data_IF_549675025374
#
_entry.id   IF_549675025374
#
_cell.length_a   1.000
_cell.length_b   1.000
_cell.length_c   1.000
_cell.angle_alpha   90.00
_cell.angle_beta   90.00
_cell.angle_gamma   90.00
#
_symmetry.space_group_name_H-M   'P 1'
#
loop_
_entity.id
_entity.type
_entity.pdbx_description
1 polymer ?
#
# COMPACT_ATOMS: atom_id res chain seq x y z
N UNK A 1 9.27 -11.29 -6.03
CA UNK A 1 7.54 -11.54 -5.44
C UNK A 1 7.06 -12.84 -5.40
N UNK A 2 7.15 -13.50 -4.54
CA UNK A 2 6.66 -14.49 -4.35
C UNK A 2 4.81 -14.88 -4.98
N UNK A 3 4.43 -14.86 -5.84
CA UNK A 3 3.20 -15.32 -6.52
C UNK A 3 2.57 -16.50 -6.09
N UNK A 4 1.36 -16.10 -5.57
CA UNK A 4 0.61 -17.51 -4.75
C UNK A 4 -0.42 -17.58 -5.85
N UNK A 5 -0.22 -18.59 -6.92
CA UNK A 5 -1.30 -18.87 -8.05
C UNK A 5 -2.02 -19.83 -6.64
N UNK A 6 -3.22 -19.97 -6.83
CA UNK A 6 -4.43 -20.69 -6.19
C UNK A 6 -5.11 -21.00 -7.49
N UNK A 7 -5.02 -21.83 -8.39
CA UNK A 7 -6.26 -21.93 -9.34
C UNK A 7 -6.22 -21.23 -10.32
N UNK A 8 -7.39 -20.51 -11.10
CA UNK A 8 -7.32 -19.42 -11.86
C UNK A 8 -7.21 -18.01 -11.66
N UNK A 9 -7.16 -17.74 -10.06
CA UNK A 9 -6.99 -17.04 -9.16
C UNK A 9 -5.70 -16.29 -8.78
N UNK A 10 -5.40 -15.31 -8.44
CA UNK A 10 -4.41 -14.97 -8.08
C UNK A 10 -4.41 -14.08 -6.73
N UNK A 11 -4.06 -14.67 -5.74
CA UNK A 11 -4.28 -13.56 -4.40
C UNK A 11 -3.06 -12.68 -4.17
N UNK A 12 -2.77 -11.65 -4.54
CA UNK A 12 -1.28 -10.62 -3.76
C UNK A 12 -1.38 -9.75 -3.05
N UNK A 13 -1.14 -10.46 -1.47
CA UNK A 13 -1.23 -9.49 -0.59
C UNK A 13 -0.05 -8.52 -0.32
N UNK A 14 -0.24 -7.79 -1.50
CA UNK A 14 0.43 -6.27 -0.54
C UNK A 14 1.22 -5.71 -2.05
N UNK A 15 2.02 -4.43 -1.42
CA UNK A 15 2.73 -3.86 -1.73
C UNK A 15 3.15 -3.53 -2.69
N UNK A 16 2.07 -2.99 -3.47
CA UNK A 16 1.94 -2.06 -4.78
C UNK A 16 2.61 -0.76 -4.33
N UNK A 17 2.71 -0.46 -3.41
CA UNK A 17 3.23 0.48 -2.49
C UNK A 17 4.95 0.52 -2.55
N UNK A 18 5.68 -0.65 -3.07
CA UNK A 18 6.74 -1.04 -2.62
C UNK A 18 7.82 -0.69 -3.78
N UNK A 19 6.77 -0.94 -4.96
CA UNK A 19 7.03 -1.07 -6.38
C UNK A 19 7.79 0.33 -7.15
N UNK A 20 7.35 1.64 -6.48
CA UNK A 20 7.79 2.57 -6.95
C UNK A 20 7.37 2.81 -8.12
N UNK A 21 6.95 4.39 -8.68
CA UNK A 21 6.03 4.86 -9.59
C UNK A 21 6.61 4.46 -10.90
N UNK A 22 8.29 4.31 -11.05
CA UNK A 22 8.36 3.71 -12.07
C UNK A 22 8.17 2.56 -12.52
N UNK A 23 8.11 1.13 -11.49
CA UNK A 23 7.74 0.14 -12.12
C UNK A 23 6.58 -0.79 -11.99
N UNK A 24 5.66 0.87 -11.89
CA UNK A 24 4.31 0.29 -11.14
C UNK A 24 3.26 -0.36 -12.54
N UNK A 25 3.97 0.14 -14.14
CA UNK A 25 3.20 -0.30 -14.98
C UNK A 25 3.60 -1.81 -15.75
N UNK A 26 5.21 -2.12 -15.01
CA UNK A 26 5.72 -3.02 -15.09
C UNK A 26 5.17 -4.33 -14.46
N UNK A 27 4.64 -3.74 -13.37
CA UNK A 27 3.84 -4.65 -12.02
C UNK A 27 2.61 -4.87 -13.09
N UNK A 28 1.82 -4.19 -13.15
CA UNK A 28 0.15 -4.36 -13.57
C UNK A 28 0.74 -5.15 -15.15
N UNK A 29 1.78 -5.83 -15.96
CA UNK A 29 1.57 -5.87 -17.11
C UNK A 29 2.49 -7.09 -16.51
N UNK A 30 3.19 -7.96 -15.69
CA UNK A 30 3.52 -9.10 -15.33
C UNK A 30 2.18 -9.82 -14.35
N UNK A 31 1.24 -8.97 -13.98
CA UNK A 31 -0.62 -9.47 -13.45
C UNK A 31 -0.81 -10.28 -14.57
N UNK A 32 -1.05 -8.78 -15.78
CA UNK A 32 -1.66 -9.19 -16.93
C UNK A 32 -1.55 -10.68 -17.77
N UNK A 33 -0.04 -11.09 -17.66
CA UNK A 33 0.82 -11.75 -18.18
C UNK A 33 0.14 -12.90 -17.91
N UNK A 34 0.16 -13.21 -16.53
CA UNK A 34 -0.31 -14.76 -14.98
C UNK A 34 -1.77 -14.49 -14.95
N UNK A 35 -2.69 -13.79 -15.78
CA UNK A 35 -4.09 -13.89 -15.76
C UNK A 35 -4.40 -15.07 -16.82
N UNK A 36 -5.30 -15.60 -16.33
CA UNK A 36 -6.07 -16.66 -17.30
C UNK A 36 -6.94 -15.83 -17.94
N UNK A 37 -7.40 -16.46 -19.47
CA UNK A 37 -8.65 -15.69 -19.95
C UNK A 37 -9.70 -14.98 -19.22
N UNK A 38 -10.54 -15.90 -18.04
CA UNK A 38 -11.84 -15.52 -17.53
C UNK A 38 -11.50 -15.19 -16.29
N UNK A 39 -9.76 -15.63 -15.79
CA UNK A 39 -9.49 -15.09 -14.31
C UNK A 39 -9.18 -13.73 -13.82
N UNK A 40 -8.82 -13.57 -12.59
CA UNK A 40 -8.97 -11.91 -12.12
C UNK A 40 -7.70 -12.29 -11.05
N UNK A 41 -7.01 -11.33 -10.50
CA UNK A 41 -6.10 -10.56 -9.50
C UNK A 41 -6.50 -9.82 -8.72
N UNK A 42 -6.72 -10.49 -7.03
CA UNK A 42 -7.01 -9.95 -6.00
C UNK A 42 -5.79 -8.82 -5.55
N UNK A 43 -5.80 -7.93 -5.16
CA UNK A 43 -4.34 -6.91 -4.74
C UNK A 43 -5.08 -6.33 -3.47
N UNK A 44 -4.26 -6.48 -2.38
CA UNK A 44 -4.63 -5.24 -1.16
C UNK A 44 -3.49 -4.30 -1.68
N UNK A 45 -3.72 -2.91 -1.41
CA UNK A 45 -2.86 -1.92 -1.28
C UNK A 45 -3.60 -0.89 -1.21
N UNK A 46 -2.17 0.37 -0.84
CA UNK A 46 -2.37 1.37 0.16
C UNK A 46 -2.52 2.48 -1.27
N UNK A 47 -3.60 3.88 -1.49
CA UNK A 47 -3.38 4.64 -2.31
C UNK A 47 -3.47 5.38 -1.47
N UNK A 48 -3.20 7.18 -2.10
CA UNK A 48 -3.41 8.55 -2.11
C UNK A 48 -4.60 8.61 -2.63
N UNK A 49 -5.00 9.88 -1.62
CA UNK A 49 -6.40 10.42 -2.38
C UNK A 49 -5.87 10.95 -3.59
N UNK A 50 -7.00 10.92 -4.82
CA UNK A 50 -6.20 11.34 -6.19
C UNK A 50 -6.25 12.89 -5.94
N UNK A 51 -6.97 14.52 -5.30
CA UNK A 51 -6.83 15.48 -4.69
C UNK A 51 -5.30 15.53 -4.52
N UNK A 52 -4.85 14.43 -3.66
CA UNK A 52 -3.37 15.31 -2.80
C UNK A 52 -2.20 14.59 -3.80
N UNK A 53 -2.45 13.77 -5.14
CA UNK A 53 -1.67 12.81 -5.71
C UNK A 53 -0.60 13.77 -6.36
N UNK A 54 -0.89 14.72 -6.81
CA UNK A 54 -0.18 15.83 -7.50
C UNK A 54 0.90 16.28 -6.99
N UNK A 55 0.33 17.17 -5.54
CA UNK A 55 1.54 17.66 -4.28
C UNK A 55 2.40 16.29 -3.86
N UNK A 56 1.69 15.31 -3.72
CA UNK A 56 2.76 13.96 -2.86
C UNK A 56 4.16 13.09 -4.05
N UNK A 57 3.57 13.21 -5.65
CA UNK A 57 4.69 12.58 -6.32
C UNK A 57 5.72 13.80 -6.74
N UNK A 58 5.24 14.88 -6.43
CA UNK A 58 6.62 15.87 -6.32
C UNK A 58 7.23 16.44 -4.94
N UNK A 59 7.10 15.85 -3.80
CA UNK A 59 7.92 16.02 -2.49
C UNK A 59 8.13 14.45 -2.17
N UNK A 60 9.03 14.45 -1.46
CA UNK A 60 9.69 13.40 -0.24
C UNK A 60 8.88 13.45 0.71
N UNK A 61 7.75 12.34 1.13
CA UNK A 61 7.46 12.54 2.88
C UNK A 61 8.28 12.00 3.74
N UNK A 62 7.46 11.89 4.77
CA UNK A 62 8.27 11.66 5.94
C UNK A 62 8.50 9.29 5.60
N UNK A 63 7.35 9.45 5.42
CA UNK A 63 7.63 7.75 5.05
C UNK A 63 8.64 7.16 4.04
N UNK A 64 8.99 8.42 3.36
CA UNK A 64 10.04 7.77 1.77
C UNK A 64 11.34 7.80 2.66
N UNK A 65 11.31 9.17 3.20
CA UNK A 65 12.35 9.36 3.90
C UNK A 65 13.25 8.68 4.90
N UNK A 66 12.30 8.06 5.75
CA UNK A 66 12.35 7.56 6.78
C UNK A 66 12.46 6.36 7.18
N UNK A 67 11.69 5.86 6.97
CA UNK A 67 10.73 4.45 6.75
C UNK A 67 10.84 3.59 5.79
N UNK A 68 10.40 3.93 4.13
CA UNK A 68 10.67 2.93 3.47
C UNK A 68 11.12 4.04 1.96
N UNK A 69 12.17 4.28 1.83
CA UNK A 69 12.78 4.81 1.13
C UNK A 69 12.72 3.89 -0.48
N UNK A 70 12.38 4.74 -1.34
CA UNK A 70 11.71 4.60 -2.87
C UNK A 70 10.34 3.91 -2.74
N UNK A 71 9.62 3.69 -1.32
CA UNK A 71 8.19 3.50 -1.59
C UNK A 71 7.39 4.51 -2.02
N UNK A 72 5.90 4.11 -2.95
CA UNK A 72 5.37 5.35 -3.50
C UNK A 72 3.93 4.79 -3.28
N UNK A 73 2.95 5.83 -3.34
CA UNK A 73 1.62 5.84 -3.15
C UNK A 73 0.71 5.81 -4.48
N UNK A 74 0.61 5.25 -4.98
CA UNK A 74 -0.42 5.31 -6.71
C UNK A 74 -1.79 6.14 -5.73
N UNK A 75 -2.68 6.86 -6.65
CA UNK A 75 -3.73 7.35 -6.30
C UNK A 75 -4.50 6.23 -7.25
N UNK A 76 -5.74 6.10 -7.23
CA UNK A 76 -6.64 5.39 -7.57
C UNK A 76 -6.65 5.47 -8.97
N UNK A 77 -7.14 6.62 -9.87
CA UNK A 77 -7.25 7.19 -10.73
C UNK A 77 -5.52 6.79 -11.62
N UNK A 78 -4.35 6.51 -11.44
CA UNK A 78 -3.37 6.43 -11.94
C UNK A 78 -3.55 4.75 -11.72
N UNK A 79 -3.87 3.87 -11.15
CA UNK A 79 -4.09 2.99 -11.18
C UNK A 79 -5.19 1.88 -11.97
N UNK A 80 -6.73 3.15 -12.12
CA UNK A 80 -7.01 2.56 -13.57
C UNK A 80 -6.58 3.27 -14.82
N UNK A 81 -5.83 4.29 -14.77
CA UNK A 81 -5.05 4.48 -16.09
C UNK A 81 -4.01 3.59 -16.55
N UNK A 82 -2.96 2.91 -15.48
CA UNK A 82 -2.42 2.13 -16.13
C UNK A 82 -2.69 0.73 -16.20
N UNK A 83 -3.81 0.20 -15.50
CA UNK A 83 -4.58 -0.68 -16.19
C UNK A 83 -5.49 -0.90 -17.42
N UNK A 84 -5.99 0.31 -17.87
CA UNK A 84 -6.55 0.75 -19.26
C UNK A 84 -5.65 0.47 -19.94
N UNK A 85 -4.46 0.97 -20.13
CA UNK A 85 -3.10 1.30 -20.95
C UNK A 85 -2.84 -0.41 -21.43
N UNK A 86 -2.96 -1.18 -20.53
CA UNK A 86 -2.54 -2.87 -20.18
C UNK A 86 -3.83 -3.57 -20.84
N UNK A 87 -4.81 -2.83 -21.15
CA UNK A 87 -6.08 -3.66 -21.23
C UNK A 87 -6.79 -4.37 -20.42
N UNK A 88 -6.22 -4.17 -18.96
CA UNK A 88 -7.09 -4.62 -18.01
C UNK A 88 -8.32 -3.85 -17.28
N UNK A 89 -9.18 -4.23 -16.83
CA UNK A 89 -9.89 -3.29 -15.84
C UNK A 89 -9.48 -3.74 -14.35
N UNK A 90 -9.55 -2.60 -13.31
CA UNK A 90 -9.40 -2.58 -11.86
C UNK A 90 -10.77 -1.84 -11.15
N UNK A 91 -11.27 -2.94 -10.73
CA UNK A 91 -11.91 -2.79 -9.83
C UNK A 91 -11.90 -2.27 -8.16
N UNK A 92 -12.62 -1.87 -7.31
CA UNK A 92 -12.53 -1.73 -6.13
C UNK A 92 -13.43 -2.13 -5.70
N UNK A 93 -13.23 -3.28 -4.57
CA UNK A 93 -13.76 -4.66 -4.01
C UNK A 93 -14.34 -3.68 -2.64
N UNK A 94 -13.48 -2.93 -2.07
CA UNK A 94 -13.43 -3.11 -0.62
C UNK A 94 -12.58 -1.92 -0.16
N UNK A 95 -12.89 -0.73 0.40
CA UNK A 95 -12.34 -0.28 1.74
C UNK A 95 -12.46 0.11 3.33
N UNK A 96 -11.48 -0.17 3.49
CA UNK A 96 -11.63 -0.45 5.12
C UNK A 96 -10.40 0.20 6.24
N UNK A 97 -10.57 1.17 5.60
CA UNK A 97 -9.41 2.61 6.65
C UNK A 97 -9.75 2.54 8.15
N UNK A 98 -11.07 2.12 8.26
CA UNK A 98 -11.24 2.34 9.99
C UNK A 98 -10.57 1.09 10.64
N UNK A 99 -11.02 -0.22 10.61
CA UNK A 99 -10.44 -1.09 10.61
C UNK A 99 -9.05 -1.04 10.67
N UNK A 100 -7.92 -0.56 9.84
CA UNK A 100 -6.59 -0.03 9.34
C UNK A 100 -6.00 0.85 10.55
N UNK A 101 -6.93 2.08 10.79
CA UNK A 101 -6.62 2.96 11.85
C UNK A 101 -7.01 2.15 13.49
N UNK A 102 -7.57 1.57 13.83
CA UNK A 102 -7.98 0.80 15.01
C UNK A 102 -6.55 -0.53 15.08
N UNK A 103 -5.84 -1.15 13.80
CA UNK A 103 -4.73 -1.71 13.76
C UNK A 103 -3.45 -0.87 14.01
N UNK A 104 -3.22 0.26 13.61
CA UNK A 104 -2.16 1.09 13.93
C UNK A 104 -2.27 1.58 15.86
N UNK A 105 -3.46 1.93 15.94
CA UNK A 105 -3.20 2.37 17.33
C UNK A 105 -2.71 1.45 18.41
N UNK A 106 -3.41 -0.14 18.05
CA UNK A 106 -3.22 -1.23 18.77
C UNK A 106 -1.95 -1.38 18.62
N UNK A 107 -0.60 -1.23 17.51
CA UNK A 107 0.32 -1.97 17.13
C UNK A 107 1.50 -0.68 18.02
N UNK A 108 0.58 0.98 18.15
CA UNK A 108 1.52 1.75 18.82
C UNK A 108 1.32 1.65 19.99
N UNK A 109 0.37 1.00 20.87
CA UNK A 109 0.19 0.70 21.98
C UNK A 109 1.13 -0.36 22.33
N UNK A 110 1.03 -1.41 21.73
CA UNK A 110 1.75 -2.56 21.55
C UNK A 110 3.18 -2.34 21.85
N UNK A 111 3.82 -1.68 20.87
CA UNK A 111 4.90 -1.21 20.88
C UNK A 111 5.69 -0.32 21.35
N UNK A 112 4.58 0.57 22.53
CA UNK A 112 4.86 1.08 23.42
C UNK A 112 4.97 0.13 24.91
N UNK A 113 4.12 -0.48 25.10
CA UNK A 113 4.25 -1.83 25.77
C UNK A 113 5.64 -2.30 26.39
N UNK A 114 5.93 -2.80 24.78
CA UNK A 114 7.13 -3.61 24.80
C UNK A 114 8.66 -2.46 24.75
N UNK A 115 8.50 -1.64 24.42
CA UNK A 115 9.44 -0.47 24.43
C UNK A 115 10.88 -1.16 25.60
N UNK A 116 10.55 -1.23 26.87
CA UNK A 116 11.59 -1.70 27.45
C UNK A 116 12.68 -2.94 26.61
N UNK A 117 12.02 -3.75 26.56
CA UNK A 117 12.67 -5.37 25.42
C UNK A 117 13.36 -4.99 25.09
N UNK A 118 12.60 -3.72 23.52
CA UNK A 118 13.06 -3.25 22.46
C UNK A 118 14.51 -2.49 22.69
N UNK A 119 14.45 -1.85 23.92
CA UNK A 119 15.77 -0.49 23.99
C UNK A 119 16.66 -1.61 24.35
N UNK A 120 16.96 -2.83 25.08
CA UNK A 120 17.56 -4.07 25.25
C UNK A 120 18.17 -4.51 24.61
N UNK A 121 17.26 -4.85 22.71
CA UNK A 121 17.73 -5.10 21.55
C UNK A 121 18.73 -3.64 21.28
N UNK A 122 19.25 -3.04 22.02
CA UNK A 122 20.32 -1.71 21.07
C UNK A 122 19.63 -0.57 20.39
N UNK A 123 18.42 -0.67 20.31
CA UNK A 123 17.26 0.90 20.18
C UNK A 123 17.55 1.57 20.66
N UNK A 124 17.38 3.15 20.35
CA UNK A 124 17.51 3.87 20.96
C UNK A 124 16.63 4.91 21.14
N UNK A 125 16.19 5.94 21.84
CA UNK A 125 14.98 6.59 21.97
C UNK A 125 14.96 7.88 20.95
N UNK A 126 15.62 7.54 19.64
CA UNK A 126 15.32 8.57 18.35
C UNK A 126 14.63 7.62 17.49
N UNK A 127 14.99 6.01 17.45
CA UNK A 127 13.75 5.34 16.87
C UNK A 127 12.68 5.21 17.60
N UNK A 128 12.47 5.42 18.39
CA UNK A 128 11.25 5.25 19.70
C UNK A 128 10.28 6.16 18.89
N UNK A 129 10.53 7.54 18.95
CA UNK A 129 10.56 8.98 18.54
C UNK A 129 9.97 8.44 16.90
N UNK A 130 10.70 7.95 16.02
CA UNK A 130 10.87 8.15 14.63
C UNK A 130 8.97 6.82 14.43
N UNK A 131 9.30 5.92 14.67
CA UNK A 131 8.35 4.43 15.23
C UNK A 131 7.18 5.12 15.80
N UNK A 132 7.01 5.83 16.79
CA UNK A 132 5.80 6.52 16.98
C UNK A 132 4.92 7.28 16.23
N UNK A 133 6.25 8.57 15.80
CA UNK A 133 5.42 9.36 14.96
C UNK A 133 4.90 8.91 13.57
N UNK A 134 5.75 7.70 12.81
CA UNK A 134 5.59 6.61 11.64
C UNK A 134 3.95 6.20 12.22
N UNK A 135 3.88 5.52 12.85
CA UNK A 135 2.36 4.57 13.18
C UNK A 135 1.20 5.80 13.83
N UNK A 136 1.81 7.18 14.18
CA UNK A 136 0.42 7.80 14.59
C UNK A 136 0.40 8.60 13.09
N UNK A 137 0.75 9.05 11.90
CA UNK A 137 1.09 9.79 11.03
C UNK A 137 0.21 8.65 9.86
N UNK A 138 0.68 7.51 10.39
CA UNK A 138 0.01 6.43 9.12
C UNK A 138 -1.78 6.62 10.15
N UNK A 139 -1.97 6.36 11.09
CA UNK A 139 -3.33 6.50 11.83
C UNK A 139 -3.95 7.53 11.19
N UNK A 140 -3.45 9.10 11.38
CA UNK A 140 -4.25 9.89 10.78
C UNK A 140 -4.54 10.39 9.75
N UNK A 141 -3.87 9.53 8.45
CA UNK A 141 -3.68 9.61 7.37
C UNK A 141 -4.88 9.01 6.79
N UNK A 142 -5.24 7.61 7.23
CA UNK A 142 -6.39 6.84 7.46
C UNK A 142 -7.79 7.51 7.91
N UNK A 143 -7.26 7.91 8.88
CA UNK A 143 -8.27 8.38 9.64
C UNK A 143 -9.50 10.03 8.86
N UNK A 144 -8.24 10.56 8.23
CA UNK A 144 -8.44 11.66 7.61
C UNK A 144 -9.18 11.49 5.91
N UNK A 145 -8.97 10.39 5.65
CA UNK A 145 -8.96 9.53 4.07
C UNK A 145 -8.25 10.07 3.25
N UNK A 146 -7.11 10.82 3.29
CA UNK A 146 -5.73 11.27 2.69
C UNK A 146 -4.89 10.14 2.50
N UNK A 147 -5.09 8.62 2.93
CA UNK A 147 -4.59 7.52 2.38
C UNK A 147 -5.30 6.07 2.46
N UNK A 148 -6.25 5.63 1.70
CA UNK A 148 -6.85 4.48 1.33
C UNK A 148 -6.45 3.52 1.45
N UNK A 149 -6.59 2.07 2.16
CA UNK A 149 -6.33 0.75 2.35
C UNK A 149 -7.59 -0.03 1.45
N UNK A 150 -7.39 -0.47 0.16
CA UNK A 150 -8.12 -0.78 -0.44
C UNK A 150 -7.71 -2.59 -0.93
N UNK A 151 -8.94 -3.19 -1.41
CA UNK A 151 -9.35 -4.68 -2.01
C UNK A 151 -9.21 -4.26 -3.48
N UNK A 152 -8.28 -4.38 -4.54
CA UNK A 152 -8.58 -4.10 -5.36
C UNK A 152 -8.91 -5.49 -6.61
N UNK A 153 -9.49 -5.86 -7.20
CA UNK A 153 -9.95 -6.95 -8.27
C UNK A 153 -9.83 -6.30 -9.44
N UNK A 154 -8.81 -6.82 -10.58
CA UNK A 154 -7.97 -6.47 -12.00
C UNK A 154 -8.59 -7.98 -12.66
N UNK A 155 -9.13 -8.10 -13.96
CA UNK A 155 -9.84 -8.76 -15.11
C UNK A 155 -9.16 -7.95 -16.08
N UNK A 156 -9.35 -8.64 -16.94
CA UNK A 156 -9.03 -8.56 -18.56
C UNK A 156 -10.79 -7.57 -19.23
N UNK A 157 -10.52 -6.29 -19.95
CA UNK A 157 -11.69 -5.79 -20.66
C UNK A 157 -12.05 -6.88 -21.40
N UNK A 158 -13.32 -6.35 -21.40
CA UNK A 158 -14.30 -7.58 -22.13
C UNK A 158 -14.23 -6.90 -23.46
#
# INVERSE_FOLDING_TARGET
>A
IRLCLVGSEMCIRDRIEAVGSKYLPIYIETIKKCLQKDGHAIIQGITIADERFTEYSRQVDFIQKYIFPGGFLPSKKLLEKIAETKQLQIEVLEDFNQSYVKTLSMWREKFNKKWPRIKSLGYDDRFKRIWNYYLSYCEAGFCEDSIQISIFKLSHMK
#
